data_IF_983264706268
#
_entry.id   IF_983264706268
#
_cell.length_a   1.000
_cell.length_b   1.000
_cell.length_c   1.000
_cell.angle_alpha   90.00
_cell.angle_beta   90.00
_cell.angle_gamma   90.00
#
_symmetry.space_group_name_H-M   'P 1'
#
loop_
_entity.id
_entity.type
_entity.pdbx_description
1 polymer ?
#
# COMPACT_ATOMS: atom_id res chain seq x y z
N UNK A 1 2.19 20.21 -5.15
CA UNK A 1 3.06 21.15 -4.27
C UNK A 1 3.72 20.32 -3.44
N UNK A 2 5.04 20.38 -4.27
CA UNK A 2 6.14 19.08 -4.45
C UNK A 2 7.24 19.51 -3.58
N UNK A 3 7.35 21.19 -2.45
CA UNK A 3 8.64 21.50 -2.15
C UNK A 3 9.34 20.73 -1.01
N UNK A 4 8.89 19.85 -0.52
CA UNK A 4 9.50 19.27 1.00
C UNK A 4 10.09 17.71 -0.13
N UNK A 5 9.61 17.30 -0.51
CA UNK A 5 10.33 16.50 -1.42
C UNK A 5 11.33 16.68 -2.26
N UNK A 6 11.39 17.60 -2.49
CA UNK A 6 12.49 18.10 -3.58
C UNK A 6 13.59 19.17 -2.72
N UNK A 7 12.95 19.47 -1.66
CA UNK A 7 14.25 20.38 -0.58
C UNK A 7 15.39 19.00 0.44
N UNK A 8 14.84 17.95 0.14
CA UNK A 8 15.76 17.07 1.00
C UNK A 8 15.68 17.68 2.51
N UNK A 9 14.77 18.11 2.99
CA UNK A 9 14.64 18.85 3.91
C UNK A 9 13.52 18.34 4.94
N UNK A 10 13.33 16.75 5.07
CA UNK A 10 11.78 16.46 5.66
C UNK A 10 11.73 17.08 7.09
N UNK A 11 13.14 17.29 7.83
CA UNK A 11 13.13 17.67 8.94
C UNK A 11 11.98 19.09 9.82
N UNK A 12 11.95 19.75 8.38
CA UNK A 12 11.61 20.94 8.70
C UNK A 12 9.58 20.82 8.93
N UNK A 13 9.81 19.69 7.81
CA UNK A 13 7.98 19.39 7.47
C UNK A 13 7.36 18.62 9.11
N UNK A 14 8.64 18.14 9.70
CA UNK A 14 8.45 17.31 10.73
C UNK A 14 8.36 18.30 11.65
N UNK A 15 9.40 19.57 12.14
CA UNK A 15 9.43 20.44 12.91
C UNK A 15 7.92 21.75 12.75
N UNK A 16 7.29 21.49 11.78
CA UNK A 16 6.16 22.27 11.31
C UNK A 16 4.88 21.29 12.23
N UNK A 17 5.00 19.76 11.35
CA UNK A 17 3.93 19.35 11.81
C UNK A 17 3.71 19.05 13.50
N UNK A 18 5.08 19.10 14.15
CA UNK A 18 5.24 19.33 15.62
C UNK A 18 4.31 20.20 16.39
N UNK A 19 4.96 21.39 15.48
CA UNK A 19 4.43 22.75 15.65
C UNK A 19 2.74 22.94 15.89
N UNK A 20 2.18 22.32 14.59
CA UNK A 20 0.82 22.34 14.22
C UNK A 20 0.18 21.36 15.64
N UNK A 21 1.12 20.48 15.68
CA UNK A 21 0.22 19.26 16.83
C UNK A 21 0.49 19.75 18.33
N UNK A 22 1.46 20.25 18.55
CA UNK A 22 1.72 21.40 19.92
C UNK A 22 0.60 22.39 19.89
N UNK A 23 0.11 23.08 18.38
CA UNK A 23 -0.63 24.21 18.90
C UNK A 23 -2.38 23.61 18.87
N UNK A 24 -2.20 22.80 18.60
CA UNK A 24 -4.15 22.38 18.54
C UNK A 24 -4.61 22.49 17.22
N UNK A 25 -4.34 22.63 16.77
CA UNK A 25 -4.68 23.23 15.06
C UNK A 25 -5.03 21.79 14.11
N UNK A 26 -6.24 21.68 14.10
CA UNK A 26 -6.86 20.73 13.35
C UNK A 26 -6.67 20.70 11.84
N UNK A 27 -6.03 19.77 11.57
CA UNK A 27 -5.48 19.53 10.11
C UNK A 27 -6.83 19.13 9.04
N UNK A 28 -6.29 19.15 7.91
CA UNK A 28 -7.00 18.73 6.67
C UNK A 28 -5.97 17.61 6.11
N UNK A 29 -7.39 16.64 5.70
CA UNK A 29 -6.57 15.44 4.95
C UNK A 29 -5.24 15.56 3.93
N UNK A 30 -5.27 17.17 3.23
CA UNK A 30 -4.11 17.42 2.56
C UNK A 30 -2.96 17.23 3.06
N UNK A 31 -3.05 17.98 4.24
CA UNK A 31 -1.58 18.22 5.12
C UNK A 31 -1.12 17.00 5.64
N UNK A 32 -2.13 16.37 6.11
CA UNK A 32 -1.62 14.70 6.49
C UNK A 32 -1.32 14.10 5.40
N UNK A 33 -1.49 13.66 4.55
CA UNK A 33 -1.16 13.11 3.29
C UNK A 33 -0.04 13.55 3.21
N UNK A 34 0.27 14.49 2.73
CA UNK A 34 1.63 15.58 2.60
C UNK A 34 2.71 15.14 3.14
N UNK A 35 2.40 15.12 4.69
CA UNK A 35 3.20 14.86 5.82
C UNK A 35 3.67 13.29 5.55
N UNK A 36 2.24 12.18 5.88
CA UNK A 36 3.33 11.37 5.01
C UNK A 36 3.93 10.68 4.13
N UNK A 37 3.59 11.40 3.42
CA UNK A 37 4.30 11.81 2.07
C UNK A 37 5.85 11.63 2.20
N UNK A 38 6.26 12.70 3.19
CA UNK A 38 7.61 13.48 3.44
C UNK A 38 8.32 12.74 4.08
N UNK A 39 7.73 11.77 5.32
CA UNK A 39 8.16 11.16 6.06
C UNK A 39 8.57 10.00 5.51
N UNK A 40 7.89 9.16 4.64
CA UNK A 40 8.49 7.73 3.91
C UNK A 40 9.35 8.28 2.76
N UNK A 41 9.72 9.46 2.14
CA UNK A 41 10.46 9.80 1.34
C UNK A 41 11.45 9.81 2.22
N UNK A 42 11.50 10.13 3.75
CA UNK A 42 12.72 10.38 4.56
C UNK A 42 13.77 8.89 5.27
N UNK A 43 12.72 8.00 4.77
CA UNK A 43 12.45 6.69 5.45
C UNK A 43 12.02 6.61 6.84
N UNK A 44 11.52 7.49 7.68
CA UNK A 44 11.06 7.58 8.65
C UNK A 44 9.88 7.03 8.59
N UNK A 45 9.86 5.58 8.50
CA UNK A 45 8.90 4.61 8.10
C UNK A 45 7.90 4.43 9.49
N UNK A 46 8.67 4.60 10.43
CA UNK A 46 7.98 3.79 11.27
C UNK A 46 7.02 5.29 12.32
N UNK A 47 7.72 6.20 11.92
CA UNK A 47 6.97 7.72 12.38
C UNK A 47 5.78 7.91 11.13
N UNK A 48 6.20 7.45 9.87
CA UNK A 48 4.48 7.44 8.90
C UNK A 48 3.56 6.50 9.86
N UNK A 49 3.91 5.24 10.27
CA UNK A 49 2.64 4.44 10.59
C UNK A 49 1.98 5.36 12.09
N UNK A 50 2.98 5.62 12.63
CA UNK A 50 2.39 6.48 14.11
C UNK A 50 1.64 7.46 13.39
N UNK A 51 1.90 8.58 12.49
CA UNK A 51 1.03 9.53 12.10
C UNK A 51 -0.45 8.94 11.93
N UNK A 52 -0.45 7.91 10.98
CA UNK A 52 -0.99 7.31 10.05
C UNK A 52 -2.29 7.17 10.82
N UNK A 53 -1.48 6.38 11.84
CA UNK A 53 -2.33 5.39 12.94
C UNK A 53 -3.32 6.24 14.29
N UNK A 54 -2.72 6.75 13.95
CA UNK A 54 -2.67 8.13 15.77
C UNK A 54 -2.63 9.35 15.40
N UNK A 55 -1.50 9.66 15.31
CA UNK A 55 -2.19 11.24 14.89
C UNK A 55 -3.03 12.17 13.90
N UNK A 56 -3.53 11.25 13.01
CA UNK A 56 -4.26 11.91 12.16
C UNK A 56 -5.58 11.79 13.01
N UNK A 57 -5.89 11.01 13.68
CA UNK A 57 -7.10 11.04 14.83
C UNK A 57 -7.27 11.74 15.74
N UNK A 58 -6.18 12.48 16.23
CA UNK A 58 -5.71 13.36 17.11
C UNK A 58 -5.94 14.40 17.13
N UNK A 59 -5.60 14.88 15.47
CA UNK A 59 -5.38 16.35 14.55
C UNK A 59 -7.08 16.30 14.44
N UNK A 60 -7.82 15.88 14.61
CA UNK A 60 -9.39 15.47 13.89
C UNK A 60 -9.76 15.35 12.74
N UNK A 61 -8.87 14.17 11.73
CA UNK A 61 -8.97 13.84 10.81
C UNK A 61 -9.02 12.70 10.80
N UNK A 62 -9.40 11.47 9.93
CA UNK A 62 -9.45 10.36 9.81
C UNK A 62 -8.91 9.65 8.75
N UNK A 63 -7.68 8.74 8.28
CA UNK A 63 -6.99 8.52 7.35
C UNK A 63 -7.97 7.48 6.32
N UNK A 64 -7.85 7.98 5.31
CA UNK A 64 -8.94 7.50 4.07
C UNK A 64 -7.64 6.13 2.94
N UNK A 65 -8.44 5.67 2.30
CA UNK A 65 -7.63 4.76 1.27
C UNK A 65 -6.33 5.52 0.63
N UNK A 66 -6.60 6.24 0.30
CA UNK A 66 -5.75 7.51 0.09
C UNK A 66 -4.13 7.26 1.02
N UNK A 67 -4.62 7.88 1.95
CA UNK A 67 -3.11 7.76 3.15
C UNK A 67 -2.97 6.52 3.49
N UNK A 68 -3.45 5.33 3.15
CA UNK A 68 -3.23 4.43 3.41
C UNK A 68 -2.02 3.75 2.07
N UNK A 69 -2.34 4.25 1.34
CA UNK A 69 -1.86 4.09 -0.87
C UNK A 69 -0.53 4.64 -0.72
N UNK A 70 -0.58 5.95 0.10
CA UNK A 70 0.90 6.38 0.44
C UNK A 70 1.82 5.67 0.84
N UNK A 71 1.53 5.07 2.25
CA UNK A 71 2.65 4.13 3.11
C UNK A 71 2.87 2.67 2.44
N UNK A 72 1.80 2.15 1.85
CA UNK A 72 2.35 0.75 1.66
C UNK A 72 2.95 1.20 -0.10
N UNK A 73 2.84 2.08 -0.71
CA UNK A 73 3.79 2.37 -1.89
C UNK A 73 5.01 2.29 -1.73
N UNK A 74 4.85 3.47 -0.56
CA UNK A 74 6.68 3.68 -0.16
C UNK A 74 7.40 2.63 0.11
N UNK A 75 6.43 1.43 1.17
CA UNK A 75 7.07 0.45 1.90
C UNK A 75 7.21 -0.26 0.97
N UNK A 76 6.65 -0.95 -0.10
CA UNK A 76 7.25 -1.79 -1.30
C UNK A 76 8.09 -1.23 -2.28
N UNK A 77 8.70 -0.06 -2.05
CA UNK A 77 8.92 1.11 -3.02
C UNK A 77 10.58 1.03 -2.21
N UNK A 78 10.59 0.73 -1.05
CA UNK A 78 12.02 0.78 -0.46
C UNK A 78 12.68 -0.68 0.18
N UNK A 79 11.52 -1.97 -0.58
CA UNK A 79 11.59 -3.02 0.25
C UNK A 79 11.88 -3.30 1.03
N UNK A 80 10.38 -2.91 1.87
CA UNK A 80 9.58 -3.54 2.92
C UNK A 80 8.52 -3.98 2.49
N UNK A 81 8.56 -4.85 1.59
CA UNK A 81 6.80 -5.68 1.19
C UNK A 81 6.09 -6.17 2.49
N UNK A 82 6.62 -6.55 3.37
CA UNK A 82 6.65 -7.25 4.85
C UNK A 82 5.57 -6.63 5.63
N UNK A 83 6.17 -5.05 5.94
CA UNK A 83 5.44 -4.10 6.62
C UNK A 83 4.29 -3.54 5.75
N UNK A 84 4.21 -3.62 4.37
CA UNK A 84 3.24 -3.48 3.55
C UNK A 84 2.39 -4.15 3.59
N UNK A 85 2.46 -5.79 3.86
CA UNK A 85 1.59 -6.71 4.14
C UNK A 85 1.27 -6.41 5.94
N UNK A 86 1.70 -6.23 6.57
CA UNK A 86 1.46 -6.15 8.25
C UNK A 86 0.87 -4.86 7.86
N UNK A 87 0.22 -3.71 7.31
CA UNK A 87 -0.24 -2.71 7.28
C UNK A 87 -1.64 -2.99 6.51
N UNK A 88 -1.64 -3.27 5.41
CA UNK A 88 -2.63 -3.69 4.75
C UNK A 88 -4.18 -4.79 5.48
N UNK A 89 -3.39 -5.80 6.26
CA UNK A 89 -3.81 -6.43 7.24
C UNK A 89 -4.45 -5.63 7.74
N UNK A 90 -3.69 -4.75 8.81
CA UNK A 90 -4.53 -4.04 9.72
C UNK A 90 -5.52 -3.16 9.27
N UNK A 91 -5.17 -2.50 8.17
CA UNK A 91 -6.70 -1.50 7.60
C UNK A 91 -7.80 -2.50 7.32
N UNK A 92 -7.20 -4.10 6.80
CA UNK A 92 -8.99 -4.95 6.81
C UNK A 92 -9.38 -4.97 8.26
N UNK A 93 -8.35 -5.25 9.29
CA UNK A 93 -9.05 -5.90 10.34
C UNK A 93 -9.67 -4.61 10.92
N UNK A 94 -9.28 -3.38 11.37
CA UNK A 94 -8.92 -2.12 11.72
C UNK A 94 -9.03 -0.76 11.59
N UNK A 95 -8.89 -0.79 9.94
CA UNK A 95 -9.34 0.78 9.50
C UNK A 95 -10.48 1.41 9.27
N UNK A 96 -11.51 1.19 10.64
CA UNK A 96 -12.10 2.13 10.75
C UNK A 96 -13.32 2.50 9.71
N UNK A 97 -13.83 1.28 9.15
CA UNK A 97 -14.53 1.42 7.59
C UNK A 97 -13.85 1.54 6.56
N UNK A 98 -12.34 1.56 6.54
CA UNK A 98 -11.53 1.88 5.13
C UNK A 98 -10.90 0.95 5.00
N UNK A 99 -11.54 0.12 3.78
CA UNK A 99 -11.19 -1.60 3.38
C UNK A 99 -9.74 -1.35 2.55
N UNK A 100 -9.19 -2.32 2.05
CA UNK A 100 -7.67 -2.40 1.21
C UNK A 100 -9.05 -1.94 -0.08
N UNK A 101 -8.49 -1.50 -1.14
CA UNK A 101 -8.82 -1.73 -2.87
C UNK A 101 -7.82 -2.17 -3.24
N UNK A 102 -8.48 -2.18 -4.44
CA UNK A 102 -7.29 -2.94 -5.50
C UNK A 102 -5.99 -2.31 -5.66
N UNK A 103 -5.91 -0.71 -4.86
CA UNK A 103 -4.36 -0.46 -5.41
C UNK A 103 -4.24 -0.73 -4.45
N UNK A 104 -4.29 -1.12 -3.45
CA UNK A 104 -3.60 -1.02 -2.36
C UNK A 104 -3.48 -2.85 -2.18
N UNK A 105 -4.01 -3.85 -2.48
CA UNK A 105 -3.52 -5.02 -3.05
C UNK A 105 -2.42 -5.57 -3.68
N UNK A 106 -2.77 -4.66 -5.15
CA UNK A 106 -1.67 -4.54 -5.98
C UNK A 106 -0.45 -4.43 -5.72
N UNK A 107 -0.45 -2.91 -4.77
CA UNK A 107 0.84 -2.30 -4.79
C UNK A 107 1.78 -3.20 -3.59
N UNK A 108 1.28 -3.99 -2.74
CA UNK A 108 1.97 -4.98 -1.73
C UNK A 108 2.26 -6.17 -2.69
N UNK A 109 1.21 -6.84 -3.67
CA UNK A 109 1.45 -8.10 -4.03
C UNK A 109 2.89 -7.72 -4.76
N UNK A 110 2.78 -6.61 -6.30
CA UNK A 110 4.17 -5.85 -6.47
C UNK A 110 5.00 -6.31 -6.06
N UNK A 111 5.11 -5.21 -4.88
CA UNK A 111 6.52 -5.35 -3.76
C UNK A 111 6.76 -6.54 -3.79
N UNK A 112 6.06 -7.53 -3.00
CA UNK A 112 6.83 -8.98 -2.76
C UNK A 112 7.27 -10.04 -3.97
N UNK A 113 6.59 -9.61 -4.99
CA UNK A 113 7.06 -10.22 -6.12
C UNK A 113 8.82 -9.69 -6.24
N UNK A 114 8.72 -8.17 -5.89
CA UNK A 114 10.12 -7.73 -6.42
C UNK A 114 10.97 -8.30 -5.33
N UNK A 115 10.84 -8.34 -4.48
CA UNK A 115 11.74 -9.20 -3.08
C UNK A 115 11.72 -10.75 -3.22
N UNK A 116 11.28 -11.37 -4.22
CA UNK A 116 10.97 -12.88 -4.70
C UNK A 116 10.45 -13.47 -3.38
N UNK A 117 9.48 -13.30 -2.57
CA UNK A 117 8.28 -13.10 -1.44
C UNK A 117 7.02 -14.32 -2.19
N UNK A 118 7.17 -14.51 -3.48
CA UNK A 118 6.43 -15.15 -4.44
C UNK A 118 5.17 -16.34 -3.49
N UNK A 119 5.70 -16.63 -2.54
CA UNK A 119 4.22 -17.58 -1.62
C UNK A 119 3.53 -16.20 -1.08
N UNK A 120 3.88 -15.39 -0.23
CA UNK A 120 3.33 -14.23 0.15
C UNK A 120 2.47 -13.99 -0.68
N UNK A 121 3.25 -13.51 -2.07
CA UNK A 121 2.13 -12.64 -2.83
C UNK A 121 1.40 -13.72 -3.72
N UNK A 122 1.01 -14.84 -3.65
CA UNK A 122 0.19 -15.37 -4.56
C UNK A 122 -0.71 -15.87 -3.27
N UNK A 123 -0.51 -15.78 -1.85
CA UNK A 123 -2.03 -15.76 -0.70
C UNK A 123 -2.05 -14.69 -0.55
N UNK A 124 -1.45 -13.12 -0.72
CA UNK A 124 -2.52 -12.20 -0.96
C UNK A 124 -3.26 -12.05 -2.08
N UNK A 125 -2.85 -12.25 -3.53
CA UNK A 125 -3.69 -12.27 -4.37
C UNK A 125 -4.88 -12.89 -4.29
N UNK A 126 -4.74 -14.27 -3.55
CA UNK A 126 -6.08 -15.13 -2.94
C UNK A 126 -6.83 -14.52 -2.24
N UNK A 127 -6.40 -13.77 -0.96
CA UNK A 127 -6.85 -13.01 -0.16
C UNK A 127 -7.79 -11.74 -0.98
N UNK A 128 -7.29 -11.36 -1.68
CA UNK A 128 -7.78 -10.11 -2.91
C UNK A 128 -9.02 -10.78 -3.69
N UNK A 129 -9.42 -11.90 -3.75
CA UNK A 129 -9.89 -12.54 -4.39
C UNK A 129 -10.70 -13.03 -4.22
N UNK A 130 -11.04 -13.28 -2.54
CA UNK A 130 -11.95 -13.81 -1.46
C UNK A 130 -12.58 -12.83 -1.16
N UNK A 131 -11.88 -11.42 -1.16
CA UNK A 131 -12.31 -10.50 -0.64
C UNK A 131 -13.12 -9.40 -1.77
N UNK A 132 -13.52 -10.51 -2.62
CA UNK A 132 -14.62 -9.68 -4.09
C UNK A 132 -13.60 -8.66 -4.81
N UNK A 133 -12.18 -8.31 -4.46
CA UNK A 133 -11.54 -7.36 -5.09
C UNK A 133 -11.18 -7.89 -5.90
N UNK A 134 -11.56 -7.30 -7.33
CA UNK A 134 -11.11 -7.99 -8.80
C UNK A 134 -9.59 -7.65 -8.88
N UNK A 135 -8.85 -8.57 -9.31
CA UNK A 135 -6.95 -8.52 -9.95
C UNK A 135 -7.28 -7.44 -11.10
N UNK A 136 -6.52 -6.87 -11.32
CA UNK A 136 -6.05 -6.36 -12.77
C UNK A 136 -4.69 -7.14 -13.50
N UNK A 137 -5.07 -6.68 -14.86
CA UNK A 137 -4.16 -7.10 -15.87
C UNK A 137 -2.87 -7.79 -15.27
N UNK A 138 -2.33 -6.87 -15.05
CA UNK A 138 -0.97 -7.02 -15.02
C UNK A 138 -0.85 -7.90 -13.42
N UNK A 139 -1.51 -7.76 -12.41
CA UNK A 139 -1.72 -8.71 -11.45
C UNK A 139 -1.76 -9.97 -11.84
N UNK A 140 -2.69 -10.80 -12.59
CA UNK A 140 -2.98 -11.43 -12.86
C UNK A 140 -1.45 -12.23 -13.80
N UNK A 141 -1.30 -10.96 -15.00
CA UNK A 141 -0.12 -11.64 -15.44
C UNK A 141 1.37 -12.12 -14.59
N UNK A 142 1.55 -11.30 -13.31
CA UNK A 142 2.79 -12.08 -12.63
C UNK A 142 2.36 -12.51 -11.91
N UNK A 143 1.03 -13.54 -11.07
CA UNK A 143 1.03 -14.84 -10.50
C UNK A 143 1.18 -15.73 -11.55
N UNK A 144 0.65 -15.90 -13.05
CA UNK A 144 0.88 -16.10 -13.87
C UNK A 144 2.30 -17.29 -14.09
N UNK A 145 2.94 -16.01 -14.51
CA UNK A 145 4.22 -15.87 -14.29
C UNK A 145 4.89 -16.49 -13.58
N UNK A 146 5.04 -16.35 -11.72
CA UNK A 146 5.69 -16.88 -11.09
C UNK A 146 5.46 -18.17 -10.85
N UNK A 147 3.73 -18.74 -11.21
CA UNK A 147 3.60 -20.34 -10.98
C UNK A 147 3.93 -20.87 -11.95
N UNK A 148 3.77 -20.26 -13.43
CA UNK A 148 4.99 -20.89 -14.30
C UNK A 148 6.60 -21.32 -14.20
N UNK A 149 7.40 -20.51 -13.79
CA UNK A 149 8.46 -20.16 -12.81
C UNK A 149 8.99 -21.31 -12.02
N UNK A 150 7.88 -21.83 -10.98
CA UNK A 150 7.60 -22.23 -9.68
C UNK A 150 7.31 -23.88 -10.25
N UNK A 151 6.91 -23.98 -11.96
CA UNK A 151 6.42 -25.43 -12.26
C UNK A 151 4.99 -25.84 -11.58
N UNK A 152 4.51 -25.03 -11.39
CA UNK A 152 3.25 -25.02 -11.20
C UNK A 152 2.29 -24.87 -11.80
N UNK A 153 1.95 -25.41 -12.70
CA UNK A 153 1.19 -25.43 -14.41
C UNK A 153 -0.19 -25.41 -13.92
N UNK A 154 -0.40 -26.16 -13.55
CA UNK A 154 -2.05 -26.47 -13.10
C UNK A 154 -2.60 -25.46 -12.50
N UNK A 155 -1.76 -24.49 -11.52
CA UNK A 155 -2.15 -23.41 -10.87
C UNK A 155 -2.19 -22.07 -11.70
N UNK A 156 -1.14 -22.05 -12.77
CA UNK A 156 -1.37 -21.10 -13.45
C UNK A 156 -2.85 -20.82 -13.99
N UNK A 157 -2.85 -22.19 -14.94
CA UNK A 157 -4.04 -22.58 -15.65
C UNK A 157 -5.18 -22.01 -15.77
N UNK A 158 -5.48 -22.42 -14.23
CA UNK A 158 -6.81 -21.86 -13.08
C UNK A 158 -6.64 -20.27 -13.14
N UNK A 159 -5.37 -19.94 -12.67
CA UNK A 159 -5.44 -18.51 -12.68
C UNK A 159 -6.05 -17.43 -14.41
N UNK A 160 -5.51 -18.06 -15.14
CA UNK A 160 -5.57 -17.90 -16.26
C UNK A 160 -7.17 -17.87 -16.75
N UNK A 161 -7.59 -19.42 -16.09
CA UNK A 161 -8.92 -19.53 -16.64
C UNK A 161 -10.10 -18.11 -15.93
N UNK A 162 -9.49 -17.82 -14.78
CA UNK A 162 -9.90 -16.67 -14.05
C UNK A 162 -10.26 -15.48 -14.50
N UNK A 163 -8.90 -14.64 -15.08
CA UNK A 163 -8.22 -14.26 -15.92
C UNK A 163 -9.60 -13.47 -16.96
N UNK A 164 -9.55 -14.69 -17.47
CA UNK A 164 -10.86 -14.45 -18.92
C UNK A 164 -12.17 -14.61 -18.45
N UNK A 165 -12.06 -15.30 -17.20
CA UNK A 165 -13.75 -15.13 -16.77
C UNK A 165 -14.18 -13.77 -16.52
N UNK A 166 -13.16 -13.08 -15.72
CA UNK A 166 -13.04 -11.51 -15.39
C UNK A 166 -13.12 -10.67 -16.82
N UNK A 167 -13.05 -10.87 -17.27
CA UNK A 167 -13.26 -9.74 -18.91
C UNK A 167 -11.81 -9.48 -19.22
N UNK A 168 -10.66 -9.77 -18.42
CA UNK A 168 -9.16 -9.42 -18.60
C UNK A 168 -8.48 -10.36 -19.68
N UNK A 169 -8.18 -9.56 -20.62
CA UNK A 169 -7.20 -10.31 -21.31
C UNK A 169 -5.41 -10.47 -21.27
N UNK A 170 -5.22 -10.97 -21.22
CA UNK A 170 -3.69 -11.76 -21.21
C UNK A 170 -2.94 -10.51 -22.04
N UNK A 171 -1.66 -10.22 -21.64
CA UNK A 171 -1.31 -8.98 -22.81
C UNK A 171 -0.62 -9.95 -23.53
N UNK A 172 -0.57 -10.01 -24.45
CA UNK A 172 0.07 -10.56 -26.17
C UNK A 172 1.92 -10.16 -25.80
#
# INVERSE_FOLDING_TARGET
MDCCCRARRPELGLALFVRVLRKGLKTNQIVANTFLKCLCCAKRTDEAVNVLLHRMSELGCVPDAFSYNIVLKIFCDNSMSQRGLELLQMMAKEGGGCFPDMVAYNTVIHGLFKEGEIGKACNLFHEMVQQGVVPGVVTYSSIIDALCKARAMDKAELVLRQMVANGAQPNQ
#
